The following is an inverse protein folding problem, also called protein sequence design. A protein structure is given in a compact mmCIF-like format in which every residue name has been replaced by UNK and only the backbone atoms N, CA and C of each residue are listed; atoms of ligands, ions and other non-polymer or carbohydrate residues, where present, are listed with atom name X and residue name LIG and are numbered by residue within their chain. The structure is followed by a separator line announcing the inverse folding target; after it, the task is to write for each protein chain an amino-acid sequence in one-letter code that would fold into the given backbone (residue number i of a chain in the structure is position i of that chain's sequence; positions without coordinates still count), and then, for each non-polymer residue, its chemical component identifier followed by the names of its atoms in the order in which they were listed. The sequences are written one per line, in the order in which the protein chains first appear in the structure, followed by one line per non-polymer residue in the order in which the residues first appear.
data_IF_728719399694
#
_entry.id   IF_728719399694
#
_cell.length_a   1.000
_cell.length_b   1.000
_cell.length_c   1.000
_cell.angle_alpha   90.00
_cell.angle_beta   90.00
_cell.angle_gamma   90.00
#
_symmetry.space_group_name_H-M   'P 1'
#
loop_
_entity.id
_entity.type
_entity.pdbx_description
1 polymer ?
#
# COMPACT_ATOMS: atom_id res chain seq x y z
N UNK A 1 -23.19 9.83 -15.49
CA UNK A 1 -23.30 8.40 -15.06
C UNK A 1 -21.78 8.47 -14.02
N UNK A 2 -20.90 7.91 -15.20
CA UNK A 2 -19.44 7.45 -14.49
C UNK A 2 -18.90 7.96 -13.58
N UNK A 3 -19.13 9.75 -13.52
CA UNK A 3 -18.64 10.20 -12.55
C UNK A 3 -19.02 9.78 -10.79
N UNK A 4 -20.79 9.47 -11.13
CA UNK A 4 -21.38 8.90 -9.42
C UNK A 4 -20.60 7.73 -9.64
N UNK A 5 -20.56 6.84 -10.51
CA UNK A 5 -20.05 5.54 -10.06
C UNK A 5 -18.53 5.52 -9.70
N UNK A 6 -17.57 6.51 -9.71
CA UNK A 6 -16.73 6.89 -9.39
C UNK A 6 -16.66 7.29 -8.13
N UNK A 7 -17.48 7.89 -7.57
CA UNK A 7 -17.79 8.68 -6.12
C UNK A 7 -17.93 7.19 -5.18
N UNK A 8 -19.01 6.47 -5.84
CA UNK A 8 -19.84 5.35 -4.72
C UNK A 8 -19.19 4.44 -4.87
N UNK A 9 -18.27 4.37 -5.80
CA UNK A 9 -17.29 2.98 -5.77
C UNK A 9 -15.91 3.75 -4.96
N UNK A 10 -15.43 4.43 -4.73
CA UNK A 10 -14.40 5.38 -3.79
C UNK A 10 -14.97 4.97 -2.23
N UNK A 11 -16.36 5.45 -1.85
CA UNK A 11 -16.77 5.34 -1.08
C UNK A 11 -17.03 3.67 -0.88
N UNK A 12 -17.24 3.22 -0.99
CA UNK A 12 -17.34 1.39 -0.89
C UNK A 12 -16.30 1.05 -0.38
N UNK A 13 -15.47 1.53 -1.29
CA UNK A 13 -13.78 1.37 -1.38
C UNK A 13 -13.14 1.58 0.12
N UNK A 14 -13.30 2.63 0.32
CA UNK A 14 -13.09 3.28 1.89
C UNK A 14 -13.49 2.62 3.21
N UNK A 15 -14.48 2.78 3.09
CA UNK A 15 -15.63 2.09 3.75
C UNK A 15 -15.19 0.87 4.31
N UNK A 16 -15.19 -0.30 3.29
CA UNK A 16 -14.71 -1.54 3.14
C UNK A 16 -13.26 -1.75 3.98
N UNK A 17 -12.80 -1.13 3.22
CA UNK A 17 -11.34 -1.05 3.54
C UNK A 17 -11.37 -0.81 5.54
N UNK A 18 -12.16 -0.20 5.97
CA UNK A 18 -11.82 0.40 7.19
C UNK A 18 -12.36 -0.84 8.18
N UNK A 19 -13.55 -1.46 7.55
CA UNK A 19 -14.32 -2.58 7.81
C UNK A 19 -13.05 -3.91 7.69
N UNK A 20 -12.63 -4.01 7.07
CA UNK A 20 -11.35 -4.95 7.18
C UNK A 20 -10.45 -4.71 8.07
N UNK A 21 -9.55 -3.59 8.05
CA UNK A 21 -8.99 -3.41 8.28
C UNK A 21 -9.04 -3.87 10.53
N UNK A 22 -10.21 -2.99 10.64
CA UNK A 22 -10.91 -3.35 11.97
C UNK A 22 -11.22 -4.78 12.49
N UNK A 23 -11.98 -5.32 11.59
CA UNK A 23 -12.38 -6.67 12.05
C UNK A 23 -10.99 -7.45 11.61
N UNK A 24 -10.10 -7.28 11.19
CA UNK A 24 -8.85 -8.27 10.78
C UNK A 24 -8.07 -8.09 12.53
N UNK A 25 -7.72 -7.02 12.86
CA UNK A 25 -7.30 -6.59 13.79
C UNK A 25 -7.77 -7.39 15.13
N UNK A 26 -9.17 -7.22 15.20
CA UNK A 26 -10.29 -7.90 16.07
C UNK A 26 -10.02 -9.38 15.94
N UNK A 27 -9.87 -9.88 14.61
CA UNK A 27 -9.66 -11.25 14.82
C UNK A 27 -8.43 -11.63 14.91
N UNK A 28 -7.46 -10.72 15.21
CA UNK A 28 -5.76 -10.84 15.34
C UNK A 28 -6.02 -11.00 16.92
N UNK A 29 -6.64 -10.14 17.65
CA UNK A 29 -6.51 -10.03 18.96
C UNK A 29 -6.97 -11.23 19.40
N UNK A 30 -8.40 -12.06 19.30
CA UNK A 30 -9.08 -13.08 19.37
C UNK A 30 -7.72 -14.51 19.45
N UNK A 31 -6.97 -14.91 18.32
CA UNK A 31 -5.84 -15.74 18.11
C UNK A 31 -4.82 -15.22 18.98
N UNK A 32 -4.70 -14.18 19.93
CA UNK A 32 -3.29 -13.92 20.52
C UNK A 32 -2.49 -13.81 19.96
N UNK A 33 -2.42 -13.07 18.71
CA UNK A 33 -1.31 -12.53 18.05
C UNK A 33 -0.42 -11.42 18.79
N UNK A 34 0.66 -11.31 18.77
CA UNK A 34 1.43 -10.03 19.34
C UNK A 34 1.34 -9.14 18.63
N UNK A 35 1.13 -8.11 19.57
CA UNK A 35 1.37 -6.18 19.34
C UNK A 35 2.39 -5.99 17.91
N UNK A 36 3.51 -6.93 17.85
CA UNK A 36 4.10 -6.80 16.60
C UNK A 36 3.58 -7.64 15.38
N UNK A 37 3.10 -8.59 15.13
CA UNK A 37 2.65 -9.68 14.19
C UNK A 37 1.13 -8.50 13.58
N UNK A 38 0.64 -8.10 14.63
CA UNK A 38 -0.75 -7.10 14.34
C UNK A 38 -0.20 -6.67 13.23
N UNK A 39 0.54 -5.38 13.74
CA UNK A 39 1.17 -4.26 13.93
C UNK A 39 2.04 -4.31 11.61
N UNK A 40 2.69 -4.85 12.34
CA UNK A 40 3.54 -5.31 10.83
C UNK A 40 3.33 -6.13 9.96
N UNK A 41 2.12 -7.44 10.47
CA UNK A 41 1.84 -8.32 9.28
C UNK A 41 -0.10 -7.64 8.67
N UNK A 42 -0.60 -7.86 10.28
CA UNK A 42 -1.83 -7.66 9.70
C UNK A 42 -2.48 -5.96 9.32
N UNK A 43 -2.06 -4.88 9.90
CA UNK A 43 -2.47 -4.08 9.68
C UNK A 43 -1.78 -3.69 8.35
N UNK A 44 -0.42 -3.60 8.37
CA UNK A 44 -0.13 -3.00 7.21
C UNK A 44 -0.66 -4.11 5.89
N UNK A 45 -0.93 -4.89 6.33
CA UNK A 45 -1.43 -5.79 4.71
C UNK A 45 -3.14 -5.59 4.37
N UNK A 46 -3.86 -5.25 5.73
CA UNK A 46 -5.40 -4.96 5.67
C UNK A 46 -5.31 -3.42 4.78
N UNK A 47 -4.47 -2.32 5.06
CA UNK A 47 -4.70 -1.01 4.82
C UNK A 47 -3.93 -0.99 3.33
N UNK A 48 -3.45 -2.03 2.96
CA UNK A 48 -2.83 -2.04 1.68
C UNK A 48 -3.67 -2.40 0.45
N UNK A 49 -4.98 -3.56 0.92
CA UNK A 49 -5.22 -4.37 0.01
C UNK A 49 -6.48 -3.67 -0.59
N UNK A 50 -7.22 -2.74 -0.33
CA UNK A 50 -7.79 -2.26 -1.25
C UNK A 50 -7.02 -1.51 -2.52
N UNK A 51 -5.91 -0.93 -2.52
CA UNK A 51 -5.14 -0.63 -3.77
C UNK A 51 -4.97 -1.79 -4.33
N UNK A 52 -4.49 -2.91 -3.40
CA UNK A 52 -4.34 -4.20 -4.03
C UNK A 52 -4.97 -4.67 -5.24
N UNK A 53 -6.19 -4.79 -4.74
CA UNK A 53 -7.63 -5.00 -5.46
C UNK A 53 -8.16 -4.30 -6.71
N UNK A 54 -7.28 -2.66 -6.48
CA UNK A 54 -7.73 -2.24 -7.35
C UNK A 54 -7.06 -1.83 -8.46
N UNK A 55 -5.34 -2.09 -7.92
CA UNK A 55 -3.89 -2.46 -9.39
C UNK A 55 -4.21 -3.82 -9.67
N UNK A 56 -4.62 -4.96 -9.29
CA UNK A 56 -5.04 -6.17 -9.71
C UNK A 56 -6.22 -6.15 -10.70
N UNK A 57 -7.41 -5.27 -10.43
CA UNK A 57 -8.24 -5.25 -11.31
C UNK A 57 -8.20 -4.84 -12.42
N UNK A 58 -7.18 -3.20 -12.27
CA UNK A 58 -7.21 -2.58 -13.27
C UNK A 58 -5.91 -3.59 -14.58
N UNK A 59 -4.87 -3.89 -13.97
CA UNK A 59 -3.89 -5.00 -14.59
C UNK A 59 -4.27 -5.99 -15.33
N UNK A 60 -5.20 -6.12 -14.44
CA UNK A 60 -6.55 -7.68 -15.42
C UNK A 60 -7.49 -7.22 -16.46
N UNK A 61 -8.10 -6.34 -16.60
CA UNK A 61 -8.98 -5.56 -17.39
C UNK A 61 -8.12 -4.66 -18.49
N UNK A 62 -6.50 -4.89 -18.43
CA UNK A 62 -5.21 -4.37 -19.65
C UNK A 62 -4.92 -3.07 -19.50
N UNK A 63 -5.16 -2.07 -18.40
CA UNK A 63 -4.90 -0.80 -18.00
C UNK A 63 -3.90 -0.91 -16.66
N UNK A 64 -2.62 -1.58 -17.72
CA UNK A 64 -1.27 -1.28 -16.40
C UNK A 64 -0.88 -0.26 -16.10
N UNK A 65 -1.08 0.76 -16.88
CA UNK A 65 -0.66 2.44 -16.65
C UNK A 65 -1.26 2.83 -14.88
N UNK A 66 -2.61 2.53 -15.30
CA UNK A 66 -3.46 2.76 -13.95
C UNK A 66 -3.04 1.65 -12.63
N UNK A 67 -2.88 0.53 -12.52
CA UNK A 67 -2.04 -0.41 -12.09
C UNK A 67 -1.08 0.50 -11.68
N UNK A 68 0.10 0.81 -12.24
CA UNK A 68 1.20 1.02 -12.18
C UNK A 68 1.28 2.74 -11.20
N UNK A 69 0.40 3.77 -11.57
CA UNK A 69 0.44 4.62 -11.25
C UNK A 69 -0.41 4.52 -9.60
N UNK A 70 -1.84 3.92 -9.15
CA UNK A 70 -1.99 3.20 -7.85
C UNK A 70 -1.11 3.03 -6.80
N UNK A 71 0.20 2.24 -7.50
CA UNK A 71 1.24 1.57 -6.81
C UNK A 71 1.98 2.90 -5.74
N UNK A 72 2.88 3.66 -7.53
CA UNK A 72 3.54 4.50 -7.59
C UNK A 72 3.18 5.93 -6.61
N UNK A 73 1.48 6.06 -7.01
CA UNK A 73 0.98 7.51 -6.28
C UNK A 73 0.66 6.88 -4.86
N UNK A 74 0.33 5.87 -4.54
CA UNK A 74 -0.07 5.40 -3.01
C UNK A 74 1.16 5.12 -2.41
N UNK A 75 1.87 5.28 -2.64
CA UNK A 75 3.52 5.00 -1.63
C UNK A 75 4.46 6.62 -1.61
N UNK A 76 3.61 7.48 -3.09
CA UNK A 76 4.26 8.98 -3.05
C UNK A 76 3.45 9.75 -1.86
N UNK A 77 2.13 9.60 -2.03
CA UNK A 77 0.96 9.83 -1.04
C UNK A 77 1.56 9.63 0.23
N UNK A 78 1.93 7.81 0.54
CA UNK A 78 1.99 7.44 2.16
C UNK A 78 3.74 8.41 2.40
N UNK A 79 4.16 8.23 1.82
CA UNK A 79 5.63 9.36 2.79
C UNK A 79 5.61 10.26 2.37
N UNK A 80 4.87 10.87 1.49
CA UNK A 80 5.02 12.97 1.11
C UNK A 80 4.16 13.16 1.77
N UNK A 81 2.67 12.88 1.85
CA UNK A 81 1.72 13.50 2.31
C UNK A 81 1.26 13.00 4.04
N UNK A 82 1.17 11.42 4.66
CA UNK A 82 0.75 11.41 5.30
C UNK A 82 2.14 10.93 6.22
N UNK A 83 3.08 10.72 6.23
CA UNK A 83 4.01 10.75 6.71
C UNK A 83 4.84 12.23 6.83
N UNK A 84 4.95 13.35 6.12
CA UNK A 84 5.28 14.22 6.01
C UNK A 84 4.05 15.19 7.20
N UNK A 85 3.08 15.19 6.64
CA UNK A 85 1.91 15.53 7.75
C UNK A 85 2.14 14.82 9.03
N UNK A 86 2.44 13.75 9.33
CA UNK A 86 2.65 13.08 11.02
C UNK A 86 3.83 13.66 11.42
N UNK A 87 4.79 13.90 10.86
CA UNK A 87 6.38 14.96 11.18
C UNK A 87 6.12 16.10 11.52
N UNK A 88 5.51 17.09 10.71
CA UNK A 88 5.00 18.28 11.04
C UNK A 88 4.14 18.33 12.57
N UNK A 89 3.17 17.53 12.73
CA UNK A 89 2.34 17.31 13.81
C UNK A 89 3.16 17.17 14.68
N UNK A 90 3.62 15.82 15.38
CA UNK A 90 4.94 15.27 16.07
C UNK A 90 6.34 14.18 15.55
N UNK A 91 7.61 14.80 16.48
CA UNK A 91 8.33 13.55 16.83
C UNK A 91 8.37 12.09 15.97
N UNK A 92 8.79 12.08 14.83
CA UNK A 92 8.84 10.60 14.54
C UNK A 92 10.02 9.57 15.51
N UNK A 93 9.64 8.80 16.24
CA UNK A 93 10.44 7.63 16.40
C UNK A 93 10.63 7.28 15.51
N UNK A 94 12.17 7.42 15.30
CA UNK A 94 12.24 5.80 14.25
C UNK A 94 13.40 4.72 14.82
N UNK A 95 13.04 3.79 14.84
CA UNK A 95 14.05 2.57 15.77
C UNK A 95 15.21 2.40 14.89
N UNK A 96 16.13 1.68 15.78
CA UNK A 96 17.50 1.39 14.96
C UNK A 96 16.75 -0.05 13.73
N UNK A 97 15.91 -0.38 13.77
CA UNK A 97 15.56 -2.09 13.12
C UNK A 97 15.38 -0.97 11.76
N UNK A 98 14.63 0.41 11.72
CA UNK A 98 13.86 0.87 10.35
C UNK A 98 15.56 1.26 9.45
N UNK A 99 16.47 1.85 10.06
CA UNK A 99 17.59 2.23 9.28
C UNK A 99 18.42 0.88 8.55
N UNK A 100 18.50 -0.27 9.53
CA UNK A 100 19.33 -1.49 9.17
C UNK A 100 18.77 -2.09 8.30
N UNK A 101 17.19 -2.78 8.33
CA UNK A 101 16.43 -3.43 7.26
C UNK A 101 15.43 -2.74 6.56
N UNK A 102 14.24 -1.94 6.95
CA UNK A 102 13.57 -1.60 6.50
C UNK A 102 13.66 -0.57 5.78
N UNK A 103 14.41 0.67 5.66
CA UNK A 103 15.20 1.37 4.64
C UNK A 103 16.25 1.08 3.28
N UNK A 104 17.03 -0.37 3.72
CA UNK A 104 17.80 -0.74 2.66
C UNK A 104 16.35 -1.50 1.91
N UNK A 105 15.81 -1.94 2.13
CA UNK A 105 14.91 -2.61 1.67
C UNK A 105 13.89 -2.03 0.66
N UNK A 106 13.16 -1.38 1.38
CA UNK A 106 12.65 -0.21 0.47
C UNK A 106 13.16 0.32 -0.42
N UNK A 107 14.59 0.74 -0.56
CA UNK A 107 15.66 1.23 -1.55
C UNK A 107 15.63 0.51 -2.76
N UNK A 108 16.37 -0.76 -2.06
CA UNK A 108 16.32 -1.59 -2.84
C UNK A 108 15.10 -2.24 -3.69
N UNK A 109 14.13 -2.07 -3.59
CA UNK A 109 12.92 -2.57 -4.16
C UNK A 109 12.55 -1.28 -5.27
N UNK A 110 12.63 -0.19 -4.42
CA UNK A 110 12.60 0.96 -5.33
C UNK A 110 13.49 1.22 -6.42
N UNK A 111 14.95 0.74 -6.44
CA UNK A 111 15.72 0.41 -7.83
C UNK A 111 15.12 -0.62 -8.46
N UNK A 112 14.90 -1.42 -7.91
CA UNK A 112 14.34 -2.92 -9.11
C UNK A 112 13.39 -2.58 -9.90
N UNK A 113 12.26 -1.73 -9.03
CA UNK A 113 10.82 -1.19 -9.82
C UNK A 113 11.28 -0.14 -10.92
N UNK A 114 12.46 0.66 -10.25
CA UNK A 114 13.10 1.44 -11.41
C UNK A 114 13.72 0.84 -12.71
N UNK A 115 14.42 -0.38 -12.08
CA UNK A 115 14.94 -0.60 -13.31
C UNK A 115 14.21 -1.29 -14.61
N UNK A 116 12.95 -2.05 -13.99
CA UNK A 116 12.70 -3.42 -14.65
C UNK A 116 11.54 -1.84 -15.51
N UNK A 117 11.18 -0.78 -14.75
CA UNK A 117 10.37 0.54 -16.21
C UNK A 117 11.20 0.77 -17.07
N UNK A 118 12.41 1.18 -16.27
CA UNK A 118 13.60 1.52 -17.36
C UNK A 118 14.12 0.82 -18.58
N UNK A 119 13.44 -0.94 -18.20
CA UNK A 119 14.28 -1.56 -19.79
C UNK A 119 13.40 -1.44 -20.83
N UNK A 120 12.10 -1.87 -20.66
CA UNK A 120 10.92 -2.20 -21.36
C UNK A 120 9.43 -1.04 -21.68
N UNK A 121 9.09 -0.27 -20.61
CA UNK A 121 8.20 0.63 -20.06
C UNK A 121 7.05 -1.00 -20.37
N UNK A 122 7.36 -1.85 -19.96
CA UNK A 122 6.35 -3.31 -19.69
C UNK A 122 6.67 -3.80 -18.91
N UNK A 123 6.02 -4.23 -17.91
CA UNK A 123 6.15 -5.11 -16.85
C UNK A 123 5.55 -6.33 -16.97
N UNK A 124 6.61 -7.34 -17.68
CA UNK A 124 6.51 -8.90 -17.75
C UNK A 124 5.93 -9.80 -16.69
N UNK A 125 5.67 -10.62 -17.12
CA UNK A 125 4.91 -12.01 -16.27
C UNK A 125 6.30 -12.44 -15.42
N UNK A 126 7.42 -12.71 -15.72
CA UNK A 126 8.59 -13.27 -14.73
C UNK A 126 9.37 -11.82 -13.72
N UNK A 127 8.78 -10.48 -13.85
CA UNK A 127 9.13 -9.21 -13.31
C UNK A 127 7.99 -9.21 -11.88
N UNK A 128 6.60 -9.59 -11.91
CA UNK A 128 5.48 -10.25 -11.22
C UNK A 128 5.36 -11.04 -10.21
#
# INVERSE_FOLDING_TARGET
MSILFIFLGFILLVVGGEFLVRSSVAISFRLNLSKMVIGLTVVSFATSAPELLVSLQAALNGFSDISLGNVIGSNIANIGLVLGITAIISPLLIDRDFYRFNWPVMMIFSFLLYFFLSSELLLSRPEG
#
